data_IF_803854421392
#
_entry.id   IF_803854421392
#
_cell.length_a   1.000
_cell.length_b   1.000
_cell.length_c   1.000
_cell.angle_alpha   90.00
_cell.angle_beta   90.00
_cell.angle_gamma   90.00
#
_symmetry.space_group_name_H-M   'P 1'
#
loop_
_entity.id
_entity.type
_entity.pdbx_description
1 polymer ?
#
# COMPACT_ATOMS: atom_id res chain seq x y z
N UNK A 1 -4.01 20.38 18.82
CA UNK A 1 -4.02 19.51 18.39
C UNK A 1 -3.79 18.78 17.41
N UNK A 2 -3.44 18.46 16.47
CA UNK A 2 -3.81 17.46 14.77
C UNK A 2 -4.01 16.35 15.39
N UNK A 3 -5.56 16.10 14.56
CA UNK A 3 -6.50 14.74 15.03
C UNK A 3 -5.19 13.73 14.19
N UNK A 4 -5.10 12.41 15.09
CA UNK A 4 -4.78 11.62 13.69
C UNK A 4 -5.77 10.80 13.29
N UNK A 5 -5.89 10.60 11.94
CA UNK A 5 -7.08 10.06 10.93
C UNK A 5 -6.63 8.49 11.11
N UNK A 6 -7.51 7.32 11.17
CA UNK A 6 -7.02 5.62 10.83
C UNK A 6 -6.99 6.29 8.80
N UNK A 7 -6.12 5.06 8.80
CA UNK A 7 -5.75 4.94 6.71
C UNK A 7 -4.94 3.05 6.94
N UNK A 8 -5.54 2.95 5.86
CA UNK A 8 -4.78 1.31 5.57
C UNK A 8 -4.28 1.88 3.98
N UNK A 9 -2.82 1.03 3.71
CA UNK A 9 -2.43 0.98 2.48
C UNK A 9 -2.41 -0.83 2.18
N UNK A 10 -2.34 -0.79 1.30
CA UNK A 10 -1.97 -2.75 0.64
C UNK A 10 -0.77 -2.16 -0.47
N UNK A 11 0.34 -3.15 0.28
CA UNK A 11 1.25 -3.56 -1.19
C UNK A 11 0.47 -4.49 -1.77
N UNK A 12 0.07 -4.57 -3.11
CA UNK A 12 -0.05 -5.75 -4.00
C UNK A 12 1.00 -5.78 -4.61
N UNK A 13 1.28 -7.67 -4.62
CA UNK A 13 2.37 -8.43 -4.83
C UNK A 13 2.35 -9.29 -5.97
N UNK A 14 2.87 -9.96 -7.01
CA UNK A 14 2.81 -11.28 -7.89
C UNK A 14 4.45 -11.19 -8.48
N UNK A 15 4.18 -12.79 -9.06
CA UNK A 15 5.97 -13.39 -9.63
C UNK A 15 5.76 -12.93 -11.11
N UNK A 16 5.90 -12.48 -11.49
CA UNK A 16 6.59 -12.39 -13.23
C UNK A 16 7.29 -11.84 -13.71
N UNK A 17 8.89 -12.48 -13.82
CA UNK A 17 8.95 -13.92 -13.61
C UNK A 17 9.19 -13.95 -11.61
N UNK A 18 9.57 -12.86 -11.16
CA UNK A 18 10.27 -12.43 -10.06
C UNK A 18 9.32 -11.55 -8.95
N UNK A 19 9.58 -11.55 -7.76
CA UNK A 19 8.58 -10.53 -6.87
C UNK A 19 8.52 -9.20 -7.64
N UNK A 20 7.60 -8.71 -7.73
CA UNK A 20 7.09 -7.39 -8.29
C UNK A 20 6.05 -6.80 -7.54
N UNK A 21 6.15 -5.53 -7.33
CA UNK A 21 4.99 -4.48 -6.29
C UNK A 21 4.04 -3.90 -7.43
N UNK A 22 3.24 -3.52 -6.84
CA UNK A 22 2.26 -2.81 -7.90
C UNK A 22 2.44 -0.91 -7.37
N UNK A 23 2.90 -0.44 -8.15
CA UNK A 23 3.18 1.14 -7.51
C UNK A 23 2.23 1.91 -8.52
N UNK A 24 2.07 3.59 -7.64
CA UNK A 24 1.10 4.11 -8.51
C UNK A 24 1.73 5.89 -8.32
N UNK A 25 1.73 6.74 -9.31
CA UNK A 25 2.08 7.96 -9.39
C UNK A 25 0.89 9.08 -8.47
N UNK A 26 0.89 9.58 -7.41
CA UNK A 26 0.02 10.96 -6.88
C UNK A 26 0.29 11.44 -8.27
N UNK A 27 -0.81 12.61 -8.25
CA UNK A 27 -0.95 13.67 -9.22
C UNK A 27 -0.23 14.60 -8.45
N UNK A 28 0.80 15.45 -9.21
CA UNK A 28 1.63 16.31 -8.81
C UNK A 28 0.58 17.90 -8.04
N UNK A 29 -0.62 17.74 -8.75
CA UNK A 29 -1.51 18.73 -8.26
C UNK A 29 -1.62 18.92 -6.74
N UNK A 30 -2.04 17.53 -6.38
CA UNK A 30 -2.04 17.68 -4.89
C UNK A 30 -1.68 17.83 -3.79
N UNK A 31 -2.21 18.47 -2.97
CA UNK A 31 -1.61 19.14 -1.73
C UNK A 31 -0.85 18.24 -0.53
N UNK A 32 -0.63 16.85 -0.80
CA UNK A 32 -0.08 16.09 0.35
C UNK A 32 0.56 14.71 -0.90
N UNK A 33 1.85 14.89 -0.81
CA UNK A 33 3.22 14.12 -1.41
C UNK A 33 2.66 14.13 -3.30
N UNK A 34 2.82 15.13 -3.14
CA UNK A 34 2.73 15.47 -5.41
C UNK A 34 3.62 14.75 -5.68
N UNK A 35 3.03 14.30 -7.09
CA UNK A 35 4.24 13.25 -7.95
C UNK A 35 5.02 12.16 -6.83
N UNK A 36 4.79 12.13 -5.74
CA UNK A 36 5.19 10.88 -4.85
C UNK A 36 4.97 9.21 -5.80
N UNK A 37 5.64 8.49 -5.53
CA UNK A 37 5.15 7.07 -5.76
C UNK A 37 4.93 6.43 -4.59
N UNK A 38 3.42 5.64 -4.71
CA UNK A 38 2.91 5.03 -3.54
C UNK A 38 2.35 3.72 -3.90
N UNK A 39 1.62 2.83 -2.92
CA UNK A 39 1.29 1.99 -2.86
C UNK A 39 -0.67 2.34 -2.91
N UNK A 40 -1.57 1.92 -3.39
CA UNK A 40 -2.68 1.78 -3.14
C UNK A 40 -3.39 1.91 -1.55
N UNK A 41 -4.26 3.17 -0.88
CA UNK A 41 -4.78 3.13 0.27
C UNK A 41 -5.39 5.01 0.59
N UNK A 42 -6.01 4.65 1.44
CA UNK A 42 -6.47 6.11 1.55
C UNK A 42 -6.79 5.99 3.39
N UNK A 43 -7.52 6.87 3.76
CA UNK A 43 -8.48 7.17 4.88
C UNK A 43 -9.57 6.05 5.63
N UNK A 44 -9.35 5.25 6.29
CA UNK A 44 -10.70 4.42 6.88
C UNK A 44 -11.90 5.44 6.68
N UNK A 45 -12.77 5.29 6.26
CA UNK A 45 -14.41 5.71 6.22
C UNK A 45 -15.23 5.03 7.42
N UNK A 46 -16.71 5.53 7.35
CA UNK A 46 -17.82 4.49 8.60
C UNK A 46 -17.79 3.46 7.68
N UNK A 47 -18.32 3.40 6.65
CA UNK A 47 -18.71 2.57 5.46
C UNK A 47 -17.84 0.90 5.68
N UNK A 48 -16.39 1.45 6.06
CA UNK A 48 -15.47 0.32 6.19
C UNK A 48 -15.64 -0.47 7.60
N UNK A 49 -16.46 0.16 8.72
CA UNK A 49 -16.59 -0.32 10.02
C UNK A 49 -17.66 -1.68 9.42
N UNK A 50 -18.37 -0.93 8.81
CA UNK A 50 -19.97 -1.17 8.71
C UNK A 50 -19.42 -2.92 7.77
N UNK A 51 -19.40 -2.62 6.83
CA UNK A 51 -18.46 -3.92 5.93
C UNK A 51 -17.28 -4.71 6.75
N UNK A 52 -16.52 -4.47 7.74
CA UNK A 52 -15.60 -5.20 8.32
C UNK A 52 -16.21 -6.14 9.48
N UNK A 53 -17.51 -5.68 10.19
CA UNK A 53 -18.58 -6.08 10.95
C UNK A 53 -18.98 -7.70 10.18
N UNK A 54 -19.26 -7.47 8.87
CA UNK A 54 -20.21 -8.52 7.91
C UNK A 54 -19.50 -9.08 7.42
N UNK A 55 -17.99 -8.73 7.48
CA UNK A 55 -16.97 -9.94 7.00
C UNK A 55 -16.26 -10.61 7.89
N UNK A 56 -16.30 -10.00 9.46
CA UNK A 56 -15.72 -10.65 10.51
C UNK A 56 -14.07 -10.23 10.30
N UNK A 57 -13.53 -9.09 10.06
CA UNK A 57 -12.51 -8.66 10.05
C UNK A 57 -12.26 -7.50 10.73
N UNK A 58 -11.13 -6.87 10.52
CA UNK A 58 -10.93 -5.50 11.31
C UNK A 58 -11.37 -4.35 10.12
N UNK A 59 -11.42 -3.12 10.63
CA UNK A 59 -12.43 -1.70 8.94
C UNK A 59 -10.68 -1.54 8.75
N UNK A 60 -9.58 -1.53 8.98
CA UNK A 60 -8.58 -1.32 8.30
C UNK A 60 -7.95 -2.25 6.93
N UNK A 61 -8.66 -3.23 6.81
CA UNK A 61 -8.81 -4.65 5.91
C UNK A 61 -9.85 -4.19 5.19
N UNK A 62 -11.01 -3.81 5.92
CA UNK A 62 -11.95 -3.41 4.19
C UNK A 62 -11.68 -1.71 3.93
N UNK A 63 -10.86 -0.76 4.27
CA UNK A 63 -10.48 0.35 3.93
C UNK A 63 -9.45 0.04 2.71
N UNK A 64 -8.06 -0.90 2.91
CA UNK A 64 -7.25 -1.20 1.93
C UNK A 64 -8.17 -2.14 1.11
N UNK A 65 -8.80 -2.78 0.81
CA UNK A 65 -9.30 -3.69 0.14
C UNK A 65 -10.13 -2.43 -1.11
N UNK A 66 -11.20 -1.71 -0.08
CA UNK A 66 -11.87 -0.31 -0.64
C UNK A 66 -10.82 0.06 -2.03
N UNK A 67 -10.29 1.38 -1.51
CA UNK A 67 -8.56 1.72 -1.78
C UNK A 67 -8.54 1.08 -3.10
N UNK A 68 -8.45 -0.25 -3.00
CA UNK A 68 -7.11 -0.96 -3.92
C UNK A 68 -8.17 -0.96 -4.89
N UNK A 69 -9.64 -1.37 -5.17
CA UNK A 69 -10.80 -1.36 -5.96
C UNK A 69 -10.64 0.40 -6.53
N UNK A 70 -10.84 1.01 -5.96
CA UNK A 70 -10.81 2.70 -6.60
C UNK A 70 -9.65 2.67 -7.07
N UNK A 71 -8.70 3.28 -6.23
CA UNK A 71 -7.50 3.34 -7.25
C UNK A 71 -6.67 2.30 -8.15
N UNK A 72 -6.90 0.86 -7.74
CA UNK A 72 -6.10 0.27 -9.01
C UNK A 72 -7.04 -0.43 -9.69
N UNK A 73 -8.36 -0.43 -9.77
CA UNK A 73 -8.98 -1.64 -9.97
C UNK A 73 -9.38 -2.99 -9.93
N UNK A 74 -8.29 -3.67 -8.90
CA UNK A 74 -7.66 -4.40 -8.42
C UNK A 74 -9.05 -5.29 -7.11
N UNK A 75 -10.09 -5.66 -7.76
CA UNK A 75 -10.63 -6.86 -6.28
C UNK A 75 -9.86 -7.41 -5.44
N UNK A 76 -9.71 -6.93 -4.08
CA UNK A 76 -9.30 -7.82 -3.21
C UNK A 76 -10.39 -8.59 -1.89
N UNK A 77 -10.21 -9.40 -1.33
CA UNK A 77 -10.75 -9.91 -0.60
C UNK A 77 -9.85 -9.57 1.17
N UNK A 78 -10.70 -9.00 1.84
CA UNK A 78 -10.52 -8.21 2.83
C UNK A 78 -9.50 -9.48 4.03
N UNK A 79 -10.23 -10.19 3.63
CA UNK A 79 -9.65 -11.60 4.48
C UNK A 79 -8.44 -11.99 4.35
N UNK A 80 -8.30 -11.78 3.03
CA UNK A 80 -6.41 -12.43 2.55
C UNK A 80 -5.09 -11.71 2.95
N UNK A 81 -6.26 -10.06 3.30
CA UNK A 81 -4.64 -9.24 3.56
C UNK A 81 -3.84 -9.74 4.65
N UNK A 82 -2.39 -9.83 4.39
CA UNK A 82 -1.48 -10.24 5.56
C UNK A 82 -0.81 -8.79 6.42
N UNK A 83 -1.31 -8.54 7.68
CA UNK A 83 -1.11 -7.36 8.17
C UNK A 83 0.82 -7.29 8.19
N UNK A 84 1.56 -6.19 8.07
CA UNK A 84 2.39 -5.74 7.70
C UNK A 84 3.66 -5.05 8.11
N UNK A 85 3.09 -3.87 8.39
CA UNK A 85 3.52 -2.68 9.34
C UNK A 85 2.54 -1.75 9.80
N UNK A 86 2.83 -0.71 10.64
CA UNK A 86 1.97 0.29 10.77
C UNK A 86 2.99 1.70 11.30
N UNK A 87 2.28 2.30 10.25
CA UNK A 87 3.00 3.78 10.75
C UNK A 87 1.93 5.11 11.48
N UNK A 88 2.72 5.89 12.26
CA UNK A 88 1.91 7.03 13.19
C UNK A 88 2.97 8.20 12.46
N UNK A 89 2.16 9.13 11.67
CA UNK A 89 2.73 10.58 11.56
C UNK A 89 3.36 11.37 12.62
N UNK A 90 4.09 11.42 12.63
CA UNK A 90 5.36 12.42 13.43
C UNK A 90 4.23 13.36 14.46
N UNK A 91 4.59 13.94 14.94
CA UNK A 91 4.00 15.41 15.52
C UNK A 91 4.54 16.69 14.86
N UNK A 92 3.66 17.48 14.78
CA UNK A 92 4.10 18.62 14.68
C UNK A 92 4.27 18.77 12.66
N UNK A 93 3.43 17.61 12.00
CA UNK A 93 2.88 17.48 11.02
C UNK A 93 1.54 17.81 10.79
N UNK A 94 1.47 18.84 9.32
CA UNK A 94 -0.26 19.10 9.01
C UNK A 94 -1.05 18.73 8.95
N UNK A 95 -0.89 17.28 8.63
CA UNK A 95 -1.80 16.05 8.51
C UNK A 95 -1.15 14.40 9.58
N UNK A 96 -2.03 14.31 10.47
CA UNK A 96 -1.64 13.28 10.60
C UNK A 96 -2.63 12.14 10.51
N UNK A 97 -1.64 10.71 10.16
CA UNK A 97 -2.51 9.27 10.11
C UNK A 97 -1.82 8.27 10.88
N UNK A 98 -2.58 7.33 11.38
CA UNK A 98 -1.97 5.95 11.85
C UNK A 98 -2.62 4.96 10.51
N UNK A 99 -1.47 4.38 10.08
CA UNK A 99 -1.59 3.63 8.52
C UNK A 99 -1.24 2.65 9.06
N UNK A 100 -2.04 1.13 8.47
CA UNK A 100 -2.12 0.24 8.65
C UNK A 100 -1.58 -0.45 7.26
N UNK A 101 -0.28 -0.71 7.24
CA UNK A 101 -0.02 -1.85 5.71
C UNK A 101 -0.50 -3.01 5.59
N UNK A 102 -0.75 -3.29 4.71
CA UNK A 102 -0.80 -5.00 4.35
C UNK A 102 -0.27 -5.56 3.39
N UNK A 103 -0.07 -6.74 3.11
CA UNK A 103 0.34 -7.77 1.60
C UNK A 103 -0.76 -8.30 1.17
N UNK A 104 -1.22 -8.37 -0.38
CA UNK A 104 -1.78 -9.28 -0.59
C UNK A 104 -1.57 -9.39 -2.16
N UNK A 105 -1.63 -10.52 -2.06
CA UNK A 105 -1.19 -11.38 -3.77
C UNK A 105 -2.31 -11.15 -4.68
N UNK A 106 -1.62 -10.28 -6.09
CA UNK A 106 -3.01 -9.72 -6.83
C UNK A 106 -3.84 -10.82 -7.59
N UNK A 107 -5.15 -10.90 -7.60
CA UNK A 107 -5.72 -12.15 -8.41
C UNK A 107 -5.34 -12.04 -9.97
N UNK A 108 -4.96 -13.21 -10.29
CA UNK A 108 -4.84 -13.66 -11.73
C UNK A 108 -5.43 -13.05 -12.45
N UNK A 109 -5.03 -12.34 -13.76
CA UNK A 109 -6.15 -11.70 -14.74
C UNK A 109 -6.00 -10.01 -14.40
N UNK A 110 -5.91 -9.49 -13.41
CA UNK A 110 -5.97 -8.19 -12.98
C UNK A 110 -4.83 -7.45 -12.89
N UNK A 111 -4.09 -6.83 -14.03
CA UNK A 111 -2.97 -5.94 -14.49
C UNK A 111 -3.02 -5.03 -13.68
N UNK A 112 -4.51 -3.87 -13.15
CA UNK A 112 -4.50 -2.77 -12.62
C UNK A 112 -4.40 -1.68 -13.64
N UNK A 113 -5.19 -0.54 -13.25
CA UNK A 113 -4.96 0.76 -13.90
C UNK A 113 -5.48 2.17 -12.72
N UNK A 114 -4.64 2.74 -12.36
CA UNK A 114 -4.48 4.10 -11.76
C UNK A 114 -6.28 4.89 -12.19
N UNK A 115 -6.87 5.19 -11.45
CA UNK A 115 -7.89 5.83 -11.23
C UNK A 115 -7.70 7.29 -12.43
N UNK A 116 -6.73 7.89 -12.97
CA UNK A 116 -6.56 8.77 -13.30
C UNK A 116 -6.86 10.30 -12.99
N UNK A 117 -7.39 10.18 -11.97
CA UNK A 117 -7.67 11.38 -10.79
C UNK A 117 -6.50 11.75 -9.99
N UNK A 118 -6.48 11.34 -9.19
CA UNK A 118 -5.54 11.28 -7.96
C UNK A 118 -4.03 10.57 -8.16
N UNK A 119 -4.30 9.46 -8.86
CA UNK A 119 -3.06 8.78 -9.44
C UNK A 119 -2.98 9.10 -11.34
N UNK A 120 -1.89 9.32 -11.56
CA UNK A 120 -1.69 9.57 -12.92
C UNK A 120 -0.56 8.38 -13.65
N UNK A 121 -0.43 7.49 -12.95
CA UNK A 121 0.42 6.49 -13.60
C UNK A 121 0.56 5.54 -12.87
N UNK A 122 0.61 3.94 -13.20
CA UNK A 122 0.29 2.70 -12.21
C UNK A 122 1.48 1.98 -12.81
N UNK A 123 2.78 1.05 -12.73
CA UNK A 123 3.75 0.30 -13.16
C UNK A 123 3.74 -1.43 -12.07
N UNK A 124 4.18 -1.90 -12.45
CA UNK A 124 4.73 -3.37 -12.00
C UNK A 124 6.37 -3.12 -11.82
N UNK A 125 6.88 -3.32 -11.03
CA UNK A 125 8.16 -3.21 -10.83
C UNK A 125 8.51 -3.96 -10.06
N UNK A 126 10.31 -4.41 -10.40
CA UNK A 126 10.48 -4.83 -8.66
C UNK A 126 11.14 -4.29 -7.82
N UNK A 127 10.77 -4.71 -6.54
CA UNK A 127 10.92 -3.32 -5.17
C UNK A 127 12.67 -2.57 -5.41
N UNK A 128 13.90 -3.61 -5.81
CA UNK A 128 14.81 -3.02 -6.21
C UNK A 128 15.29 -2.07 -7.65
N UNK A 129 14.17 -1.65 -8.23
CA UNK A 129 13.89 -0.88 -9.48
C UNK A 129 13.78 0.25 -8.91
N UNK A 130 12.10 0.08 -8.47
CA UNK A 130 11.72 1.40 -7.68
C UNK A 130 12.62 2.42 -6.58
N UNK A 131 13.37 1.37 -5.96
CA UNK A 131 14.41 1.92 -4.91
C UNK A 131 15.66 2.46 -5.78
N UNK A 132 16.14 1.83 -6.31
CA UNK A 132 17.06 2.85 -7.74
C UNK A 132 16.80 3.63 -8.64
N UNK A 133 15.45 3.74 -8.75
CA UNK A 133 14.46 4.97 -9.36
C UNK A 133 14.77 6.25 -8.58
N UNK A 134 13.99 6.17 -7.00
CA UNK A 134 14.69 6.93 -6.24
C UNK A 134 15.54 7.49 -6.23
N UNK A 135 16.96 6.42 -5.86
CA UNK A 135 18.21 6.72 -5.22
C UNK A 135 18.79 7.88 -6.66
N UNK A 136 18.38 7.32 -7.95
CA UNK A 136 18.58 8.43 -9.15
C UNK A 136 18.04 9.80 -9.06
N UNK A 137 16.84 9.86 -7.86
CA UNK A 137 16.16 11.09 -8.61
C UNK A 137 14.97 11.35 -9.28
N UNK A 138 14.65 10.22 -9.79
CA UNK A 138 13.93 9.63 -10.91
C UNK A 138 12.33 9.73 -10.45
N UNK A 139 12.75 9.74 -8.81
CA UNK A 139 10.53 9.54 -8.21
C UNK A 139 10.98 9.78 -7.07
N UNK A 140 9.93 10.03 -6.89
CA UNK A 140 9.99 10.62 -4.90
C UNK A 140 9.28 9.47 -4.22
N UNK A 141 9.84 9.07 -2.85
CA UNK A 141 9.00 8.33 -2.39
C UNK A 141 9.14 8.71 -0.93
N UNK A 142 7.37 8.42 -0.14
CA UNK A 142 7.63 8.61 0.96
C UNK A 142 8.29 7.42 2.27
N UNK A 143 8.72 7.98 3.05
CA UNK A 143 9.50 7.01 4.43
C UNK A 143 8.90 5.75 4.19
N UNK A 144 7.57 5.68 5.03
CA UNK A 144 6.77 4.30 4.97
C UNK A 144 6.71 3.55 3.44
N UNK A 145 7.08 4.23 2.42
CA UNK A 145 6.79 3.15 1.25
C UNK A 145 8.28 2.99 0.85
N UNK A 146 9.49 3.67 0.86
CA UNK A 146 10.89 3.26 1.15
C UNK A 146 11.26 2.24 1.98
N UNK A 147 10.65 2.60 3.20
CA UNK A 147 11.40 1.00 4.30
C UNK A 147 10.55 -0.48 3.55
N UNK A 148 9.15 0.34 3.30
CA UNK A 148 7.93 -1.06 2.56
C UNK A 148 9.39 -1.89 1.54
N UNK A 149 9.67 -1.19 0.54
CA UNK A 149 10.01 -1.88 -0.54
C UNK A 149 11.63 -2.29 -0.09
N UNK A 150 12.36 -1.86 0.70
CA UNK A 150 13.81 -2.17 1.83
C UNK A 150 13.16 -3.04 2.02
N UNK A 151 12.54 -3.84 2.66
CA UNK A 151 11.94 -5.17 3.16
C UNK A 151 11.79 -5.80 2.17
N UNK A 152 10.91 -5.61 0.99
CA UNK A 152 10.33 -6.07 -0.23
C UNK A 152 11.65 -6.57 -0.98
N UNK A 153 12.81 -5.91 -1.12
CA UNK A 153 13.49 -6.10 -1.90
C UNK A 153 14.60 -7.58 -1.24
N UNK A 154 14.35 -8.02 -0.47
CA UNK A 154 15.15 -8.47 0.24
C UNK A 154 14.62 -10.36 -0.12
N UNK A 155 13.49 -10.35 -0.94
CA UNK A 155 12.45 -11.48 -1.54
C UNK A 155 12.32 -11.49 -2.47
N UNK A 156 12.59 -12.64 -3.11
CA UNK A 156 12.92 -13.24 -4.99
C UNK A 156 11.37 -13.68 -5.23
N UNK A 157 10.30 -13.64 -4.25
CA UNK A 157 8.95 -14.62 -4.84
C UNK A 157 8.03 -14.11 -3.27
N UNK A 158 6.85 -14.42 -4.10
CA UNK A 158 5.72 -13.85 -3.33
C UNK A 158 5.61 -14.05 -2.12
N UNK A 159 5.72 -15.93 -1.97
CA UNK A 159 5.36 -16.90 -1.07
C UNK A 159 6.25 -16.90 0.26
N UNK A 160 7.62 -16.81 -0.50
CA UNK A 160 8.93 -16.49 0.61
C UNK A 160 8.52 -15.38 1.41
N UNK A 161 7.90 -13.62 0.93
CA UNK A 161 7.62 -12.85 1.74
C UNK A 161 6.19 -13.76 2.49
N UNK A 162 5.43 -13.89 2.35
CA UNK A 162 4.37 -14.06 2.97
C UNK A 162 4.34 -15.07 3.39
N UNK A 163 5.16 -15.89 3.73
CA UNK A 163 5.71 -16.88 4.80
C UNK A 163 6.16 -16.03 6.09
N UNK A 164 7.20 -15.05 5.43
CA UNK A 164 8.02 -14.21 6.24
C UNK A 164 6.70 -13.55 7.30
N UNK A 165 6.64 -12.65 7.03
CA UNK A 165 5.18 -11.79 7.05
C UNK A 165 4.33 -12.68 8.21
N UNK A 166 4.29 -13.34 8.27
CA UNK A 166 3.00 -14.44 8.68
C UNK A 166 3.65 -15.10 9.96
N UNK A 167 5.19 -15.35 10.25
CA UNK A 167 5.81 -15.72 11.18
C UNK A 167 6.17 -15.06 11.88
N UNK A 168 6.44 -13.62 11.62
CA UNK A 168 6.89 -12.23 12.53
C UNK A 168 6.07 -11.56 13.16
N UNK A 169 5.88 -10.79 14.24
CA UNK A 169 5.08 -10.13 14.86
C UNK A 169 5.50 -9.16 14.23
N UNK A 170 4.06 -8.11 14.43
CA UNK A 170 3.76 -7.22 13.16
C UNK A 170 5.23 -6.00 14.00
N UNK A 171 5.98 -5.23 13.29
CA UNK A 171 6.90 -4.34 13.60
C UNK A 171 5.65 -3.09 14.13
N UNK A 172 5.94 -2.53 15.18
CA UNK A 172 5.37 -1.27 15.75
C UNK A 172 6.03 -0.04 15.33
#
# INVERSE_FOLDING_TARGET
MVRVRDAATVILVRDRPDLHVFVLRRNPALDFAPGATVFPGGAVDPQDSVTAAALGVDRFRTAAARECLEEAGIPLDARDLVEFARWITPEGAPRRYDTRFFVARAPEGHDGVHDGSELVASAWMRPAEVLDAFARGAIDLILPTQRSLEVLARFDRVEALLAEIRGAPCPT
#
